data_IF_069206892967
#
_entry.id   IF_069206892967
#
_cell.length_a   1.000
_cell.length_b   1.000
_cell.length_c   1.000
_cell.angle_alpha   90.00
_cell.angle_beta   90.00
_cell.angle_gamma   90.00
#
_symmetry.space_group_name_H-M   'P 1'
#
loop_
_entity.id
_entity.type
_entity.pdbx_description
1 polymer ?
#
# COMPACT_ATOMS: atom_id res chain seq x y z
N UNK A 1 -22.70 7.01 1.26
CA UNK A 1 -22.43 5.93 2.59
C UNK A 1 -20.61 5.60 2.20
N UNK A 2 -20.94 5.07 0.98
CA UNK A 2 -19.73 4.45 0.24
C UNK A 2 -18.82 5.08 -0.13
N UNK A 3 -18.51 6.20 -0.05
CA UNK A 3 -17.29 7.21 -0.28
C UNK A 3 -16.53 7.46 1.20
N UNK A 4 -16.77 7.28 1.90
CA UNK A 4 -16.21 6.83 3.70
C UNK A 4 -15.38 6.33 4.01
N UNK A 5 -15.86 5.14 3.71
CA UNK A 5 -14.94 3.22 3.39
C UNK A 5 -13.57 3.43 2.99
N UNK A 6 -14.08 4.37 1.62
CA UNK A 6 -12.44 4.27 0.86
C UNK A 6 -11.82 5.27 1.01
N UNK A 7 -12.04 6.03 1.47
CA UNK A 7 -10.99 6.99 2.05
C UNK A 7 -10.14 6.74 3.47
N UNK A 8 -10.81 5.71 4.17
CA UNK A 8 -10.19 5.08 5.37
C UNK A 8 -9.17 3.73 4.91
N UNK A 9 -9.84 3.19 3.52
CA UNK A 9 -8.99 2.23 3.02
C UNK A 9 -7.85 2.38 2.60
N UNK A 10 -7.71 4.08 2.01
CA UNK A 10 -6.59 4.86 1.17
C UNK A 10 -5.51 5.05 2.47
N UNK A 11 -6.00 5.74 3.38
CA UNK A 11 -4.94 6.32 4.57
C UNK A 11 -4.32 5.22 5.34
N UNK A 12 -5.31 3.84 5.44
CA UNK A 12 -4.76 2.39 6.18
C UNK A 12 -3.43 2.54 4.99
N UNK A 13 -3.56 2.22 3.75
CA UNK A 13 -2.13 1.82 3.34
C UNK A 13 -0.93 2.84 2.78
N UNK A 14 -1.75 3.87 2.63
CA UNK A 14 -0.37 4.96 2.93
C UNK A 14 0.65 4.78 4.62
N UNK A 15 -0.54 4.43 5.62
CA UNK A 15 0.42 4.21 6.41
C UNK A 15 1.06 2.67 6.44
N UNK A 16 0.81 2.15 5.75
CA UNK A 16 1.55 0.60 5.94
C UNK A 16 3.69 1.41 5.51
N UNK A 17 4.03 0.34 6.63
CA UNK A 17 5.52 0.61 6.68
C UNK A 17 6.01 -0.62 5.86
N UNK A 18 6.69 0.25 4.79
CA UNK A 18 7.53 -0.33 3.43
C UNK A 18 8.39 -1.73 3.92
N UNK A 19 9.23 -1.83 5.16
CA UNK A 19 10.30 -2.47 5.59
C UNK A 19 9.75 -3.99 6.19
N UNK A 20 8.36 -3.43 6.70
CA UNK A 20 7.17 -4.82 7.41
C UNK A 20 6.61 -5.21 6.10
N UNK A 21 6.67 -4.83 5.02
CA UNK A 21 6.05 -5.81 3.85
C UNK A 21 7.00 -6.64 3.25
N UNK A 22 8.43 -5.40 3.15
CA UNK A 22 9.12 -6.15 2.42
C UNK A 22 9.92 -7.90 3.44
N UNK A 23 9.55 -7.49 4.50
CA UNK A 23 9.88 -8.65 5.61
C UNK A 23 8.58 -9.51 5.67
N UNK A 24 7.66 -9.53 5.56
CA UNK A 24 6.50 -10.04 4.69
C UNK A 24 6.76 -10.69 3.80
N UNK A 25 7.27 -10.19 2.62
CA UNK A 25 7.13 -10.47 1.39
C UNK A 25 8.44 -11.73 1.52
N UNK A 26 9.73 -11.45 1.84
CA UNK A 26 10.88 -12.30 2.15
C UNK A 26 10.35 -13.62 3.22
N UNK A 27 9.37 -13.43 4.23
CA UNK A 27 9.77 -15.00 4.82
C UNK A 27 8.43 -15.66 4.66
N UNK A 28 7.73 -15.09 3.57
CA UNK A 28 6.47 -15.86 3.36
C UNK A 28 7.00 -16.93 2.95
N UNK A 29 6.55 -18.16 2.92
CA UNK A 29 6.63 -19.20 2.57
C UNK A 29 5.39 -19.78 1.66
N UNK A 30 4.26 -19.22 1.54
CA UNK A 30 3.50 -19.31 0.38
C UNK A 30 3.41 -18.83 -0.63
N UNK A 31 3.31 -19.06 -1.66
CA UNK A 31 3.65 -18.34 -2.95
C UNK A 31 2.54 -17.34 -3.15
N UNK A 32 1.26 -17.71 -2.22
CA UNK A 32 -0.17 -16.69 -2.31
C UNK A 32 0.14 -15.73 -1.88
N UNK A 33 0.62 -15.75 -0.54
CA UNK A 33 0.88 -14.93 0.75
C UNK A 33 1.64 -14.10 0.28
N UNK A 34 3.27 -14.35 -0.46
CA UNK A 34 3.88 -13.50 -0.97
C UNK A 34 3.75 -12.35 -2.16
N UNK A 35 2.57 -13.11 -3.24
CA UNK A 35 1.82 -12.29 -4.11
C UNK A 35 0.88 -11.51 -3.38
N UNK A 36 0.50 -11.81 -2.74
CA UNK A 36 -0.65 -10.40 -1.86
C UNK A 36 0.11 -9.55 -1.53
N UNK A 37 1.46 -10.11 -0.65
CA UNK A 37 2.23 -9.20 0.08
C UNK A 37 3.06 -8.22 -1.12
N UNK A 38 3.38 -8.46 -1.99
CA UNK A 38 4.28 -7.73 -3.18
C UNK A 38 3.03 -6.79 -4.02
N UNK A 39 1.60 -7.31 -3.89
CA UNK A 39 0.65 -6.20 -4.89
C UNK A 39 0.23 -5.36 -3.47
N UNK A 40 -0.20 -5.69 -2.63
CA UNK A 40 0.02 -4.54 -1.40
C UNK A 40 1.06 -4.03 -1.36
N UNK A 41 2.46 -4.07 -1.12
CA UNK A 41 3.34 -3.02 -1.43
C UNK A 41 3.69 -2.03 -2.81
N UNK A 42 2.89 -2.81 -3.73
CA UNK A 42 2.91 -1.83 -5.14
C UNK A 42 2.04 -1.03 -4.69
N UNK A 43 0.87 -1.40 -4.71
CA UNK A 43 -0.39 -0.40 -4.18
C UNK A 43 -0.39 0.69 -3.59
N UNK A 44 0.50 0.64 -1.89
CA UNK A 44 1.17 1.29 -1.28
C UNK A 44 2.03 2.39 -1.97
N UNK A 45 3.15 2.02 -2.77
CA UNK A 45 3.51 2.77 -3.46
C UNK A 45 3.09 4.13 -4.56
N UNK A 46 2.07 3.14 -5.21
CA UNK A 46 1.88 3.59 -6.01
C UNK A 46 0.54 4.77 -5.16
N UNK A 47 -0.24 4.39 -4.55
CA UNK A 47 -0.76 6.00 -3.56
C UNK A 47 -0.04 6.77 -2.85
N UNK A 48 1.33 6.27 -2.31
CA UNK A 48 2.26 7.59 -1.96
C UNK A 48 2.44 8.60 -2.93
N UNK A 49 3.03 8.05 -4.60
CA UNK A 49 2.78 8.47 -5.50
C UNK A 49 2.01 9.85 -5.81
N UNK A 50 0.81 9.00 -5.77
CA UNK A 50 0.03 9.84 -6.86
C UNK A 50 -0.38 10.97 -5.41
N UNK A 51 -0.17 10.79 -4.25
CA UNK A 51 -0.23 11.93 -3.51
C UNK A 51 0.37 13.14 -3.45
N UNK A 52 1.81 12.65 -3.74
CA UNK A 52 3.33 13.32 -4.18
C UNK A 52 2.78 14.26 -5.29
N UNK A 53 2.65 13.90 -6.33
CA UNK A 53 2.03 14.23 -7.65
C UNK A 53 0.81 15.30 -7.33
N UNK A 54 0.27 15.20 -6.30
CA UNK A 54 -1.04 15.59 -6.10
C UNK A 54 -1.05 17.24 -5.31
N UNK A 55 0.41 16.89 -4.57
CA UNK A 55 1.19 17.65 -3.91
C UNK A 55 2.02 19.12 -4.83
N UNK A 56 2.67 18.38 -5.41
CA UNK A 56 3.54 19.42 -6.40
C UNK A 56 3.20 20.05 -7.57
N UNK A 57 1.72 19.82 -7.67
CA UNK A 57 0.85 20.57 -8.95
C UNK A 57 0.07 21.77 -8.19
N UNK A 58 1.15 22.67 -6.91
CA UNK A 58 0.58 23.25 -6.36
C UNK A 58 1.80 24.05 -5.81
#
# INVERSE_FOLDING_TARGET
>A
MEEKNIKDLKDIIMKLDSETLNNLIKNSTSKEDRFFYNELYNLSLQIKQQKLINEEKY
#
